data_IF_173090085738
#
_entry.id   IF_173090085738
#
_cell.length_a   1.000
_cell.length_b   1.000
_cell.length_c   1.000
_cell.angle_alpha   90.00
_cell.angle_beta   90.00
_cell.angle_gamma   90.00
#
_symmetry.space_group_name_H-M   'P 1'
#
loop_
_entity.id
_entity.type
_entity.pdbx_description
1 polymer ?
#
# COMPACT_ATOMS: atom_id res chain seq x y z
N UNK A 1 16.94 1.33 -9.07
CA UNK A 1 15.96 1.28 -9.91
C UNK A 1 16.61 2.38 -11.23
N UNK A 2 16.39 2.38 -12.23
CA UNK A 2 16.40 3.18 -13.29
C UNK A 2 14.92 4.09 -13.06
N UNK A 3 15.12 5.43 -13.72
CA UNK A 3 14.06 5.99 -13.64
C UNK A 3 12.48 6.19 -14.55
N UNK A 4 12.78 5.07 -15.12
CA UNK A 4 11.06 4.55 -15.98
C UNK A 4 10.79 3.56 -14.98
N UNK A 5 11.19 2.48 -14.31
CA UNK A 5 10.75 1.29 -13.67
C UNK A 5 10.09 2.63 -12.42
N UNK A 6 11.28 3.43 -11.80
CA UNK A 6 10.53 4.21 -10.37
C UNK A 6 9.10 4.94 -10.88
N UNK A 7 9.30 5.87 -12.25
CA UNK A 7 8.30 6.40 -12.80
C UNK A 7 6.97 5.35 -12.94
N UNK A 8 7.15 4.21 -13.01
CA UNK A 8 5.82 2.93 -12.94
C UNK A 8 5.58 3.03 -12.07
N UNK A 9 6.77 3.07 -10.32
CA UNK A 9 5.93 2.41 -9.42
C UNK A 9 5.32 3.45 -9.14
N UNK A 10 5.54 4.86 -9.27
CA UNK A 10 5.14 5.92 -8.60
C UNK A 10 3.32 6.08 -9.21
N UNK A 11 3.28 5.61 -10.89
CA UNK A 11 1.93 5.52 -11.31
C UNK A 11 0.93 4.51 -10.25
N UNK A 12 2.10 3.37 -10.17
CA UNK A 12 1.33 2.13 -9.39
C UNK A 12 0.88 2.63 -8.00
N UNK A 13 1.46 2.91 -7.04
CA UNK A 13 1.19 3.63 -6.05
C UNK A 13 0.01 4.37 -5.76
N UNK A 14 0.39 5.84 -6.86
CA UNK A 14 -0.93 6.67 -6.91
C UNK A 14 -2.07 5.97 -7.02
N UNK A 15 -2.37 5.26 -8.81
CA UNK A 15 -3.40 4.26 -8.45
C UNK A 15 -3.94 3.51 -7.44
N UNK A 16 -3.05 3.29 -6.73
CA UNK A 16 -3.23 2.46 -5.41
C UNK A 16 -4.24 2.83 -4.40
N UNK A 17 -3.83 4.20 -3.91
CA UNK A 17 -3.77 5.58 -3.42
C UNK A 17 -5.20 5.96 -3.52
N UNK A 18 -5.63 6.12 -4.77
CA UNK A 18 -6.49 6.77 -5.16
C UNK A 18 -7.95 6.02 -5.35
N UNK A 19 -7.51 4.64 -5.39
CA UNK A 19 -8.78 3.75 -5.18
C UNK A 19 -8.93 3.28 -3.91
N UNK A 20 -7.93 2.98 -3.23
CA UNK A 20 -7.79 3.10 -1.63
C UNK A 20 -9.08 3.68 -1.19
N UNK A 21 -8.37 5.18 -1.22
CA UNK A 21 -8.97 5.97 -0.40
C UNK A 21 -10.43 6.17 -0.70
N UNK A 22 -10.42 5.90 -2.07
CA UNK A 22 -12.56 5.67 -2.35
C UNK A 22 -12.73 5.04 -1.91
N UNK A 23 -12.20 3.64 -1.82
CA UNK A 23 -13.02 2.30 -1.15
C UNK A 23 -13.48 2.66 0.35
N UNK A 24 -12.40 3.06 1.11
CA UNK A 24 -12.73 2.95 2.29
C UNK A 24 -13.25 4.63 3.01
N UNK A 25 -13.40 5.24 1.68
CA UNK A 25 -14.27 6.69 2.10
C UNK A 25 -15.81 5.95 2.18
N UNK A 26 -16.05 5.58 0.57
CA UNK A 26 -17.56 4.59 0.88
C UNK A 26 -18.09 3.55 1.75
N UNK A 27 -17.19 2.84 2.24
CA UNK A 27 -17.33 2.28 2.96
C UNK A 27 -17.76 2.41 5.01
N UNK A 28 -16.80 3.50 5.06
CA UNK A 28 -16.79 4.23 6.57
C UNK A 28 -17.44 5.66 6.43
N UNK A 29 -18.56 5.70 5.68
CA UNK A 29 -19.69 6.54 5.45
C UNK A 29 -19.24 7.92 5.97
N UNK A 30 -17.65 8.29 5.00
CA UNK A 30 -17.21 9.40 4.63
C UNK A 30 -15.67 9.70 4.74
N UNK A 31 -14.76 10.86 4.50
CA UNK A 31 -13.47 10.79 4.52
C UNK A 31 -12.87 11.03 5.96
N UNK A 32 -13.66 11.50 7.02
CA UNK A 32 -13.48 11.66 8.49
C UNK A 32 -13.06 10.40 9.27
N UNK A 33 -14.74 9.30 9.22
CA UNK A 33 -14.68 8.00 9.76
C UNK A 33 -13.82 7.65 9.03
N UNK A 34 -13.30 7.34 7.82
CA UNK A 34 -12.47 6.03 7.20
C UNK A 34 -10.93 6.76 7.45
N UNK A 35 -10.67 8.37 7.70
CA UNK A 35 -9.12 8.72 7.88
C UNK A 35 -9.38 8.07 9.94
N UNK A 36 -9.95 8.64 10.66
CA UNK A 36 -9.99 8.10 12.04
C UNK A 36 -9.63 6.13 12.31
N UNK A 37 -10.50 5.39 11.06
CA UNK A 37 -10.36 4.19 11.26
C UNK A 37 -9.12 3.54 10.61
N UNK A 38 -8.78 3.79 9.28
CA UNK A 38 -7.11 3.52 9.07
C UNK A 38 -6.54 3.95 10.32
N UNK A 39 -6.22 5.07 10.69
CA UNK A 39 -5.20 5.43 12.10
C UNK A 39 -5.50 4.51 13.27
N UNK A 40 -6.46 4.16 13.65
CA UNK A 40 -6.36 3.78 14.65
C UNK A 40 -6.87 1.98 14.28
N UNK A 41 -7.02 1.04 13.35
CA UNK A 41 -6.99 0.22 12.69
C UNK A 41 -6.65 -0.01 11.22
N UNK A 42 -5.66 -0.37 11.07
CA UNK A 42 -5.65 0.03 9.16
C UNK A 42 -6.43 -1.90 9.11
N UNK A 43 -6.33 -2.58 9.44
CA UNK A 43 -7.30 -4.18 9.13
C UNK A 43 -8.38 -4.14 10.04
N UNK A 44 -8.79 -2.89 10.43
CA UNK A 44 -10.25 -3.02 10.86
C UNK A 44 -11.53 -3.06 9.88
N UNK A 45 -12.80 -3.40 10.41
CA UNK A 45 -13.94 -3.02 9.89
C UNK A 45 -14.11 -2.23 8.78
N UNK A 46 -13.84 -2.07 7.33
CA UNK A 46 -14.33 -1.16 6.44
C UNK A 46 -12.86 -0.79 5.43
N UNK A 47 -11.58 -1.08 6.03
CA UNK A 47 -10.52 -0.73 5.90
C UNK A 47 -9.92 -1.68 5.58
N UNK A 48 -9.77 -3.25 5.84
CA UNK A 48 -9.19 -4.32 5.43
C UNK A 48 -7.65 -3.95 4.16
N UNK A 49 -6.50 -3.20 5.13
CA UNK A 49 -5.69 -2.70 4.01
C UNK A 49 -4.93 -3.82 3.50
N UNK A 50 -4.75 -4.93 4.24
CA UNK A 50 -3.82 -6.29 3.57
C UNK A 50 -4.55 -6.94 2.71
N UNK A 51 -5.94 -7.06 2.80
CA UNK A 51 -6.96 -7.16 1.78
C UNK A 51 -6.65 -6.52 0.46
N UNK A 52 -6.70 -5.67 0.35
CA UNK A 52 -6.79 -4.78 -0.69
C UNK A 52 -5.17 -4.68 -1.21
N UNK A 53 -3.97 -4.89 -0.39
CA UNK A 53 -2.53 -4.96 -0.79
C UNK A 53 -2.79 -6.34 -1.63
N UNK A 54 -3.43 -7.37 -1.36
CA UNK A 54 -3.09 -8.36 -1.78
C UNK A 54 -3.92 -8.97 -3.21
N UNK A 55 -4.83 -7.67 -3.35
CA UNK A 55 -5.69 -8.09 -4.66
C UNK A 55 -5.09 -6.98 -5.82
N UNK A 56 -4.38 -5.86 -5.07
CA UNK A 56 -3.79 -4.64 -5.73
C UNK A 56 -2.13 -5.62 -6.55
N UNK A 57 -1.50 -6.63 -5.51
CA UNK A 57 -0.33 -7.24 -5.90
C UNK A 57 -0.79 -8.11 -7.16
N UNK A 58 -2.11 -8.71 -6.84
CA UNK A 58 -2.65 -9.76 -7.90
C UNK A 58 -2.90 -9.19 -9.07
N UNK A 59 -3.47 -8.07 -9.51
CA UNK A 59 -4.75 -7.52 -10.56
C UNK A 59 -2.85 -6.81 -11.48
N UNK A 60 -1.98 -6.29 -10.61
CA UNK A 60 -0.58 -5.88 -11.10
C UNK A 60 0.31 -6.74 -11.79
N UNK A 61 0.74 -8.32 -11.19
CA UNK A 61 1.55 -9.42 -11.01
C UNK A 61 2.40 -8.85 -10.72
N UNK A 62 2.37 -8.95 -9.45
CA UNK A 62 3.24 -8.61 -8.47
C UNK A 62 3.71 -9.79 -7.14
N UNK A 63 2.80 -10.76 -7.15
CA UNK A 63 2.58 -11.97 -6.30
C UNK A 63 3.86 -12.89 -6.60
N UNK A 64 4.33 -12.36 -7.54
CA UNK A 64 5.82 -13.15 -7.47
C UNK A 64 7.15 -12.55 -7.13
N UNK A 65 8.44 -13.51 -7.30
CA UNK A 65 9.76 -13.14 -7.11
C UNK A 65 10.20 -11.42 -7.56
N UNK A 66 9.85 -11.42 -9.06
CA UNK A 66 10.30 -10.86 -9.78
C UNK A 66 9.19 -9.16 -9.20
N UNK A 67 8.53 -9.23 -9.42
CA UNK A 67 7.28 -7.99 -8.88
C UNK A 67 7.41 -7.66 -7.48
N UNK A 68 7.93 -8.59 -6.37
CA UNK A 68 8.29 -8.56 -5.43
C UNK A 68 9.14 -7.44 -4.96
N UNK A 69 10.32 -8.38 -5.89
CA UNK A 69 11.84 -7.36 -6.33
C UNK A 69 11.71 -5.84 -6.65
N UNK A 70 11.22 -5.40 -7.91
CA UNK A 70 10.24 -4.30 -8.49
C UNK A 70 9.94 -3.39 -6.95
N UNK A 71 9.01 -3.70 -6.06
CA UNK A 71 8.55 -2.84 -5.24
C UNK A 71 9.63 -2.95 -4.52
N UNK A 72 10.22 -3.84 -3.79
CA UNK A 72 11.53 -3.52 -3.04
C UNK A 72 12.61 -2.55 -3.81
N UNK A 73 12.78 -2.84 -4.84
CA UNK A 73 13.63 -1.61 -4.63
C UNK A 73 13.66 -0.22 -5.31
N UNK A 74 12.05 -0.37 -5.22
CA UNK A 74 11.23 1.09 -5.20
C UNK A 74 11.39 1.24 -3.82
N UNK A 75 11.34 0.66 -2.75
CA UNK A 75 11.59 1.10 -1.45
C UNK A 75 12.70 0.75 -0.81
N UNK A 76 13.93 0.84 -1.15
CA UNK A 76 15.42 -0.07 -0.74
C UNK A 76 15.95 0.87 0.37
N UNK A 77 15.57 2.29 0.71
CA UNK A 77 15.46 3.04 1.69
C UNK A 77 15.12 2.91 2.95
N UNK A 78 13.89 1.69 2.99
CA UNK A 78 13.44 1.73 4.04
C UNK A 78 13.48 0.67 5.25
N UNK A 79 13.55 0.80 6.29
CA UNK A 79 13.89 -0.21 7.20
C UNK A 79 12.98 -0.83 7.59
N UNK A 80 13.01 -2.02 7.67
CA UNK A 80 12.17 -3.05 8.05
C UNK A 80 12.79 -4.42 8.80
N UNK A 81 12.02 -4.99 10.16
CA UNK A 81 12.32 -5.61 11.00
C UNK A 81 11.74 -7.14 10.27
N UNK A 82 12.46 -8.16 9.72
CA UNK A 82 11.73 -9.06 8.85
C UNK A 82 12.43 -10.34 9.69
N UNK A 83 11.43 -11.04 10.22
CA UNK A 83 10.77 -12.33 10.87
C UNK A 83 10.48 -13.34 10.12
N UNK A 84 11.43 -14.18 8.99
CA UNK A 84 10.22 -15.13 8.34
C UNK A 84 10.69 -16.48 7.90
N UNK A 85 9.96 -17.22 7.52
CA UNK A 85 10.83 -18.82 6.80
C UNK A 85 10.11 -19.35 6.15
N UNK A 86 10.37 -19.80 4.68
CA UNK A 86 10.34 -20.12 4.01
C UNK A 86 11.12 -19.82 2.76
N UNK A 87 10.65 -20.09 1.19
CA UNK A 87 11.02 -20.08 0.44
C UNK A 87 11.58 -18.31 -0.27
N UNK A 88 12.75 -18.14 -1.03
CA UNK A 88 12.96 -16.57 -1.15
C UNK A 88 12.10 -15.67 -1.43
N UNK A 89 10.99 -16.35 -2.54
CA UNK A 89 10.19 -16.03 -3.18
C UNK A 89 8.96 -15.50 -2.20
N UNK A 90 8.39 -16.44 -1.12
CA UNK A 90 7.46 -16.29 -0.24
C UNK A 90 7.96 -14.77 0.64
N UNK A 91 9.04 -15.21 1.59
CA UNK A 91 9.72 -13.85 1.57
C UNK A 91 9.67 -12.45 1.19
N UNK A 92 10.48 -12.36 0.38
CA UNK A 92 10.46 -11.50 -0.82
C UNK A 92 8.73 -10.93 -0.99
N UNK A 93 7.91 -11.68 -1.39
CA UNK A 93 6.31 -11.41 -1.73
C UNK A 93 5.60 -10.62 -0.23
N UNK A 94 5.84 -11.38 0.72
CA UNK A 94 5.57 -11.21 2.14
C UNK A 94 5.93 -9.69 2.52
N UNK A 95 7.09 -9.32 2.12
CA UNK A 95 8.12 -8.50 2.45
C UNK A 95 8.01 -6.70 2.03
N UNK A 96 7.51 -6.96 0.59
CA UNK A 96 7.07 -6.03 -0.44
C UNK A 96 5.28 -5.64 -0.13
N UNK A 97 4.26 -6.72 0.34
CA UNK A 97 3.13 -6.57 0.56
C UNK A 97 3.49 -5.39 1.77
N UNK A 98 4.01 -5.97 2.76
CA UNK A 98 3.65 -5.39 3.80
C UNK A 98 4.86 -3.82 3.73
N UNK A 99 5.45 -4.21 2.97
CA UNK A 99 6.40 -2.31 3.00
C UNK A 99 5.11 -1.17 1.86
N UNK A 100 4.70 -1.84 1.21
CA UNK A 100 3.96 -1.25 0.55
C UNK A 100 2.82 -0.83 1.21
N UNK A 101 1.58 -1.91 1.72
CA UNK A 101 0.91 -1.57 2.72
C UNK A 101 1.37 -0.41 3.69
N UNK A 102 2.26 -0.03 4.26
CA UNK A 102 2.71 1.08 5.23
C UNK A 102 2.93 1.94 4.04
N UNK A 103 3.35 1.81 3.02
CA UNK A 103 3.69 3.53 2.14
C UNK A 103 2.57 3.67 2.08
N UNK A 104 1.51 3.22 1.60
CA UNK A 104 -0.11 3.26 1.01
C UNK A 104 -0.83 3.88 1.74
N UNK A 105 -0.99 3.23 3.19
CA UNK A 105 -1.46 3.62 4.73
C UNK A 105 -0.87 5.12 4.78
N UNK A 106 0.03 5.70 5.18
CA UNK A 106 0.84 7.12 4.74
C UNK A 106 0.42 7.92 3.96
N UNK A 107 0.62 7.43 2.68
CA UNK A 107 -0.01 8.35 1.55
C UNK A 107 -1.41 8.33 1.28
N UNK A 108 -2.44 7.51 1.66
CA UNK A 108 -3.51 7.96 1.82
C UNK A 108 -3.85 8.65 2.86
N UNK A 109 -3.22 8.98 4.08
CA UNK A 109 -3.38 10.05 5.13
C UNK A 109 -2.86 11.10 4.79
N UNK A 110 -2.17 11.37 4.09
CA UNK A 110 -1.47 12.44 3.75
C UNK A 110 -2.34 13.32 2.79
N UNK A 111 -3.06 12.20 2.29
CA UNK A 111 -3.91 13.11 0.80
C UNK A 111 -5.17 13.27 1.66
N UNK A 112 -6.07 12.76 1.95
CA UNK A 112 -7.14 12.92 2.96
C UNK A 112 -6.85 14.09 4.03
N UNK A 113 -5.66 13.94 4.90
CA UNK A 113 -5.62 15.31 5.66
C UNK A 113 -5.32 16.52 4.53
N UNK A 114 -5.11 16.74 3.46
CA UNK A 114 -4.90 17.66 2.51
C UNK A 114 -6.22 18.34 2.30
N UNK A 115 -6.91 17.14 1.69
CA UNK A 115 -8.48 16.95 1.25
C UNK A 115 -9.09 17.65 2.31
N UNK A 116 -9.23 17.78 3.93
CA UNK A 116 -10.01 18.26 5.03
C UNK A 116 -9.72 19.43 5.05
N UNK A 117 -8.23 19.77 4.75
CA UNK A 117 -7.22 21.23 5.37
C UNK A 117 -7.58 22.36 4.17
N UNK A 118 -7.97 22.06 2.86
CA UNK A 118 -8.44 22.66 1.60
C UNK A 118 -9.46 22.72 0.91
N UNK A 119 -10.61 22.21 1.73
CA UNK A 119 -12.16 21.69 0.97
C UNK A 119 -12.91 22.14 1.87
#
# INVERSE_FOLDING_TARGET
MDAYLRQQFDVLLLTAADRFAERIIQRCEGATNALQRLRADPQGEGVWLDEFVDAVFADFCLDDAAGAAFVLQALHKRQVTVEDTGTVSDVLVRLAKRVFADLLAAKVIEAMERAERYG
#
